data_IF_579468751306
#
_entry.id   IF_579468751306
#
_cell.length_a   1.000
_cell.length_b   1.000
_cell.length_c   1.000
_cell.angle_alpha   90.00
_cell.angle_beta   90.00
_cell.angle_gamma   90.00
#
_symmetry.space_group_name_H-M   'P 1'
#
loop_
_entity.id
_entity.type
_entity.pdbx_description
1 polymer ?
#
# COMPACT_ATOMS: atom_id res chain seq x y z
N UNK A 1 8.25 44.11 14.92
CA UNK A 1 8.54 42.92 15.36
C UNK A 1 7.84 41.98 14.97
N UNK A 2 7.02 41.39 14.46
CA UNK A 2 5.92 41.05 14.29
C UNK A 2 6.52 38.85 14.68
N UNK A 3 6.14 38.17 15.94
CA UNK A 3 6.32 36.94 15.50
C UNK A 3 5.03 36.28 15.37
N UNK A 4 6.08 35.30 14.20
CA UNK A 4 5.09 34.65 13.77
C UNK A 4 5.30 33.42 14.78
N UNK A 5 4.03 32.70 14.99
CA UNK A 5 3.54 31.62 16.05
C UNK A 5 3.56 30.37 14.37
N UNK A 6 4.40 29.44 14.65
CA UNK A 6 4.64 28.21 14.31
C UNK A 6 3.93 27.14 14.77
N UNK A 7 2.42 26.94 14.19
CA UNK A 7 2.07 25.25 13.80
C UNK A 7 1.89 24.05 14.94
N UNK A 8 0.78 24.21 15.88
CA UNK A 8 0.35 23.01 16.74
C UNK A 8 -0.14 22.70 14.91
N UNK A 9 0.60 21.18 15.46
CA UNK A 9 -0.08 20.32 14.38
C UNK A 9 -0.08 18.87 14.99
N UNK A 10 -0.82 18.83 15.86
CA UNK A 10 -1.82 17.68 16.32
C UNK A 10 -3.09 17.05 15.43
N UNK A 11 -2.97 17.11 14.00
CA UNK A 11 -3.63 16.29 12.93
C UNK A 11 -3.63 15.06 13.78
N UNK A 12 -4.72 14.60 14.34
CA UNK A 12 -4.93 12.95 14.72
C UNK A 12 -6.12 12.79 13.49
N UNK A 13 -5.35 11.96 13.33
CA UNK A 13 -5.93 11.35 11.44
C UNK A 13 -7.07 10.46 12.41
N UNK A 14 -8.35 10.88 12.52
CA UNK A 14 -9.52 10.33 13.03
C UNK A 14 -9.68 9.56 11.87
N UNK A 15 -9.20 8.09 11.92
CA UNK A 15 -9.64 7.38 10.98
C UNK A 15 -11.12 7.24 11.47
N UNK A 16 -12.46 7.32 10.96
CA UNK A 16 -13.65 7.18 10.87
C UNK A 16 -13.73 5.35 11.43
N UNK A 17 -14.21 5.10 12.81
CA UNK A 17 -14.23 3.42 13.12
C UNK A 17 -15.49 3.60 11.76
N UNK A 18 -15.43 2.54 11.02
CA UNK A 18 -16.45 1.71 10.08
C UNK A 18 -17.72 1.56 11.41
N UNK A 19 -17.91 2.96 11.30
CA UNK A 19 -19.60 2.31 12.17
C UNK A 19 -20.42 1.90 10.81
N UNK A 20 -20.88 0.66 10.62
CA UNK A 20 -21.88 0.30 9.58
C UNK A 20 -23.17 0.91 10.47
N UNK A 21 -23.27 2.56 9.93
CA UNK A 21 -24.60 2.92 10.10
C UNK A 21 -25.55 2.80 11.14
N UNK A 22 -25.52 3.28 12.14
CA UNK A 22 -27.02 4.26 12.40
C UNK A 22 -27.31 5.17 11.07
N UNK A 23 -27.89 5.00 10.35
CA UNK A 23 -28.65 5.96 9.75
C UNK A 23 -30.36 5.66 10.29
N UNK A 24 -30.05 6.12 11.39
CA UNK A 24 -31.70 6.12 12.23
C UNK A 24 -31.71 7.91 11.74
N UNK A 25 -32.47 8.04 10.66
CA UNK A 25 -32.96 9.26 10.28
C UNK A 25 -34.05 9.93 11.76
N UNK A 26 -33.57 10.94 12.04
CA UNK A 26 -34.36 11.27 13.42
C UNK A 26 -36.26 11.67 12.38
N UNK A 27 -36.75 10.29 13.14
CA UNK A 27 -38.62 11.05 12.37
C UNK A 27 -38.60 11.27 13.79
N UNK A 28 -40.01 11.97 13.53
CA UNK A 28 -40.58 13.37 14.78
C UNK A 28 -41.23 12.44 15.60
N UNK A 29 -41.45 13.00 16.78
CA UNK A 29 -41.81 11.80 17.94
C UNK A 29 -43.51 11.67 17.66
N UNK A 30 -43.16 10.36 17.67
CA UNK A 30 -44.61 9.45 17.73
C UNK A 30 -44.56 8.58 19.01
N UNK A 31 -46.01 8.04 19.35
CA UNK A 31 -45.76 7.33 20.87
C UNK A 31 -45.03 6.29 21.13
N UNK A 32 -44.27 6.31 22.28
CA UNK A 32 -43.28 5.33 22.36
C UNK A 32 -43.44 3.75 21.64
N UNK A 33 -42.80 3.63 20.63
CA UNK A 33 -42.71 2.39 20.21
C UNK A 33 -42.06 1.56 20.98
N UNK A 34 -42.46 -0.09 20.81
CA UNK A 34 -40.87 -0.78 21.19
C UNK A 34 -39.64 -0.72 20.70
N UNK A 35 -39.15 -0.86 21.94
CA UNK A 35 -37.57 -0.48 21.69
C UNK A 35 -36.87 -1.95 20.81
N UNK A 36 -36.52 -1.28 19.15
CA UNK A 36 -35.73 -2.42 18.60
C UNK A 36 -34.70 -2.98 18.59
N UNK A 37 -34.68 -4.30 18.33
CA UNK A 37 -33.61 -5.16 18.81
C UNK A 37 -31.68 -4.19 18.52
N UNK A 38 -31.37 -4.14 19.20
CA UNK A 38 -29.89 -3.32 19.69
C UNK A 38 -28.98 -3.92 18.31
N UNK A 39 -28.89 -3.70 17.22
CA UNK A 39 -27.99 -4.02 16.63
C UNK A 39 -26.90 -3.89 16.81
N UNK A 40 -26.06 -5.13 16.81
CA UNK A 40 -24.54 -5.44 17.19
C UNK A 40 -24.01 -5.27 15.73
N UNK A 41 -23.07 -3.95 16.01
CA UNK A 41 -21.90 -3.51 15.30
C UNK A 41 -20.50 -4.22 15.56
N UNK A 42 -20.36 -5.01 14.59
CA UNK A 42 -18.96 -5.72 15.06
C UNK A 42 -17.83 -5.32 14.11
N UNK A 43 -17.24 -4.12 14.43
CA UNK A 43 -16.21 -3.87 13.70
C UNK A 43 -15.28 -5.16 13.49
N UNK A 44 -15.09 -5.84 13.23
CA UNK A 44 -13.78 -7.00 12.82
C UNK A 44 -12.75 -6.60 12.49
N UNK A 45 -12.33 -5.27 12.06
CA UNK A 45 -11.00 -4.89 11.71
C UNK A 45 -9.94 -5.10 12.62
N UNK A 46 -9.52 -6.66 12.66
CA UNK A 46 -8.37 -6.65 13.65
C UNK A 46 -6.73 -6.42 13.10
N UNK A 47 -6.16 -5.92 13.50
CA UNK A 47 -4.52 -5.54 13.32
C UNK A 47 -3.99 -6.97 13.28
N UNK A 48 -3.49 -7.62 11.88
CA UNK A 48 -2.85 -8.74 11.72
C UNK A 48 -1.98 -8.60 12.05
N UNK A 49 -1.15 -7.93 11.95
CA UNK A 49 0.53 -6.84 11.89
C UNK A 49 0.65 -7.17 10.49
N UNK A 50 1.87 -7.63 10.06
CA UNK A 50 2.39 -7.79 8.65
C UNK A 50 2.07 -8.58 7.72
N UNK A 51 1.25 -8.50 6.79
CA UNK A 51 0.62 -9.06 5.91
C UNK A 51 1.47 -9.18 4.21
N UNK A 52 2.77 -8.51 3.82
CA UNK A 52 3.50 -8.53 3.13
C UNK A 52 4.71 -9.60 3.49
N UNK A 53 4.97 -11.09 2.63
CA UNK A 53 5.73 -12.52 3.13
C UNK A 53 7.22 -11.45 2.21
N UNK A 54 7.92 -11.09 2.90
CA UNK A 54 9.39 -10.85 2.41
C UNK A 54 9.47 -9.42 1.65
N UNK A 55 8.81 -8.71 2.23
CA UNK A 55 8.80 -7.33 2.65
C UNK A 55 10.17 -6.22 2.18
N UNK A 56 10.78 -7.09 2.78
CA UNK A 56 12.28 -5.94 3.04
C UNK A 56 13.14 -7.06 2.27
N UNK A 57 12.47 -7.78 1.17
CA UNK A 57 13.84 -8.38 -0.37
C UNK A 57 14.82 -9.34 0.42
N UNK A 58 15.18 -10.08 1.71
CA UNK A 58 15.90 -10.79 2.25
C UNK A 58 16.02 -11.65 1.81
N UNK A 59 14.76 -12.59 1.31
CA UNK A 59 14.47 -13.95 0.88
C UNK A 59 15.08 -13.96 -0.76
N UNK A 60 16.01 -14.74 -0.87
CA UNK A 60 16.74 -14.43 -2.29
C UNK A 60 16.95 -15.95 -2.97
N UNK A 61 16.35 -16.28 -3.69
CA UNK A 61 16.84 -17.63 -4.90
C UNK A 61 16.62 -17.18 -6.34
N UNK A 62 17.72 -17.25 -6.95
CA UNK A 62 18.35 -17.45 -8.10
C UNK A 62 18.09 -15.58 -8.45
N UNK A 63 18.92 -15.16 -7.54
CA UNK A 63 18.77 -13.57 -7.90
C UNK A 63 17.47 -12.43 -8.07
N UNK A 64 15.84 -13.67 -7.47
CA UNK A 64 14.66 -12.74 -7.35
C UNK A 64 14.19 -13.34 -6.13
N UNK A 65 13.49 -11.96 -5.53
CA UNK A 65 13.10 -11.50 -4.42
C UNK A 65 11.80 -13.45 -4.06
N UNK A 66 12.05 -13.56 -3.36
CA UNK A 66 10.77 -15.13 -2.78
C UNK A 66 9.46 -14.38 -2.96
N UNK A 67 8.88 -15.48 -3.14
CA UNK A 67 7.35 -15.01 -2.81
C UNK A 67 6.98 -13.63 -3.52
N UNK A 68 7.18 -13.39 -4.43
CA UNK A 68 7.00 -12.34 -5.29
C UNK A 68 6.45 -13.00 -7.02
N UNK A 69 6.01 -11.94 -6.99
CA UNK A 69 5.03 -12.85 -8.81
C UNK A 69 5.95 -11.77 -9.57
N UNK A 70 6.18 -12.14 -11.01
CA UNK A 70 7.21 -11.20 -12.02
C UNK A 70 6.03 -11.41 -13.00
N UNK A 71 6.13 -10.05 -13.62
CA UNK A 71 5.63 -9.45 -15.33
C UNK A 71 7.37 -9.85 -15.75
N UNK A 72 8.03 -9.58 -16.79
CA UNK A 72 9.19 -9.66 -17.68
C UNK A 72 10.16 -9.79 -16.61
N UNK A 73 10.30 -10.81 -16.32
CA UNK A 73 11.08 -11.31 -14.85
C UNK A 73 12.36 -11.25 -15.28
N UNK A 74 13.02 -10.83 -16.97
CA UNK A 74 14.54 -10.82 -17.18
C UNK A 74 14.61 -9.08 -16.84
N UNK A 75 14.05 -8.49 -16.65
CA UNK A 75 14.40 -6.69 -16.01
C UNK A 75 14.13 -6.83 -14.65
N UNK A 76 13.84 -7.86 -13.45
CA UNK A 76 13.91 -8.23 -12.08
C UNK A 76 15.08 -8.81 -11.64
N UNK A 77 15.65 -7.94 -10.89
CA UNK A 77 17.10 -8.82 -9.82
C UNK A 77 16.79 -8.70 -8.64
N UNK A 78 17.36 -9.26 -7.29
CA UNK A 78 17.92 -8.83 -6.16
C UNK A 78 19.10 -7.87 -6.37
N UNK A 79 19.08 -6.82 -5.81
CA UNK A 79 20.07 -6.21 -5.55
C UNK A 79 20.72 -6.12 -4.50
N UNK A 80 22.28 -5.63 -3.81
CA UNK A 80 22.98 -5.72 -2.73
C UNK A 80 23.67 -5.03 -3.22
N UNK A 81 24.21 -3.73 -4.09
CA UNK A 81 25.71 -2.93 -3.99
C UNK A 81 24.83 -1.99 -2.63
N UNK A 82 26.08 -1.39 -1.82
CA UNK A 82 26.11 -0.17 -1.59
C UNK A 82 25.49 1.04 -1.62
N UNK A 83 23.92 1.28 -0.96
CA UNK A 83 23.01 2.43 -1.24
C UNK A 83 22.65 2.41 -3.09
N UNK A 84 21.93 1.06 -2.86
CA UNK A 84 20.62 0.56 -3.54
C UNK A 84 20.12 -0.34 -2.72
N UNK A 85 20.33 -0.80 -1.74
CA UNK A 85 19.89 -1.54 -0.54
C UNK A 85 19.01 0.09 0.53
N UNK A 86 17.89 -0.02 1.44
CA UNK A 86 17.44 0.71 2.00
C UNK A 86 17.78 0.62 3.05
N UNK A 87 17.15 -1.25 3.52
CA UNK A 87 17.98 -1.52 5.09
C UNK A 87 17.93 -3.32 4.47
N UNK A 88 18.54 -4.04 5.61
CA UNK A 88 19.35 -4.93 5.84
C UNK A 88 20.23 -5.41 4.41
N UNK A 89 20.02 -6.47 3.61
CA UNK A 89 21.17 -6.87 2.66
C UNK A 89 20.64 -7.08 0.87
N UNK A 90 19.31 -6.75 0.92
CA UNK A 90 18.90 -6.91 -0.76
C UNK A 90 17.64 -6.01 -0.86
N UNK A 91 17.11 -5.22 -2.04
CA UNK A 91 16.34 -5.00 -2.31
C UNK A 91 15.73 -5.39 -3.86
N UNK A 92 15.18 -4.84 -4.61
CA UNK A 92 14.85 -5.48 -5.64
C UNK A 92 14.94 -4.40 -6.66
N UNK A 93 15.34 -4.51 -7.80
CA UNK A 93 15.89 -4.00 -8.82
C UNK A 93 15.01 -4.26 -10.03
N UNK A 94 14.02 -3.19 -10.67
CA UNK A 94 13.35 -3.10 -11.29
C UNK A 94 13.61 -2.29 -12.92
N UNK A 95 13.60 -3.26 -14.25
CA UNK A 95 14.18 -2.11 -15.15
C UNK A 95 12.05 -2.24 -15.57
N UNK A 96 12.28 -0.74 -17.02
CA UNK A 96 11.03 -0.75 -17.76
C UNK A 96 10.23 -1.81 -18.45
N UNK A 97 9.11 -1.99 -18.08
CA UNK A 97 7.79 -2.31 -18.48
C UNK A 97 7.76 -4.01 -17.73
N UNK A 98 8.55 -3.67 -16.25
CA UNK A 98 8.53 -5.01 -15.17
C UNK A 98 7.39 -4.80 -14.57
N UNK A 99 7.18 -5.58 -13.78
CA UNK A 99 5.93 -5.78 -12.87
C UNK A 99 6.27 -6.95 -11.81
N UNK A 100 5.97 -6.32 -10.35
CA UNK A 100 6.54 -6.94 -9.08
C UNK A 100 5.16 -7.09 -8.42
N UNK A 101 4.54 -8.39 -8.24
CA UNK A 101 3.41 -8.42 -7.37
C UNK A 101 3.27 -9.38 -6.14
N UNK A 102 2.63 -9.44 -5.24
CA UNK A 102 1.81 -10.33 -4.51
C UNK A 102 0.72 -10.14 -4.14
N UNK A 103 -0.10 -11.54 -4.37
CA UNK A 103 -1.50 -11.58 -3.72
C UNK A 103 -1.52 -12.04 -2.01
N UNK A 104 -1.95 -11.39 -1.14
CA UNK A 104 -2.38 -11.52 0.27
C UNK A 104 -3.52 -12.14 0.94
N UNK A 105 -3.54 -13.14 0.74
CA UNK A 105 -5.08 -13.80 0.94
C UNK A 105 -5.60 -13.70 2.45
N UNK A 106 -6.65 -14.29 2.57
CA UNK A 106 -7.38 -14.09 4.21
C UNK A 106 -7.81 -12.67 4.66
N UNK A 107 -8.02 -12.26 3.57
CA UNK A 107 -8.56 -10.27 3.72
C UNK A 107 -9.82 -10.37 4.24
N UNK A 108 -10.00 -8.96 4.89
CA UNK A 108 -11.31 -8.53 5.67
C UNK A 108 -11.52 -7.68 4.65
N UNK A 109 -13.50 -7.98 4.61
CA UNK A 109 -13.96 -6.94 3.65
C UNK A 109 -14.36 -5.69 4.43
N UNK A 110 -14.70 -4.63 4.46
CA UNK A 110 -14.92 -3.46 5.33
C UNK A 110 -13.95 -2.77 5.82
N UNK A 111 -12.96 -3.03 5.64
CA UNK A 111 -11.55 -2.80 6.77
C UNK A 111 -10.91 -1.70 5.28
N UNK A 112 -9.93 -0.73 6.21
CA UNK A 112 -9.02 0.14 5.50
C UNK A 112 -7.39 -0.52 5.60
N UNK A 113 -6.44 -0.32 4.56
CA UNK A 113 -5.22 -1.10 4.53
C UNK A 113 -4.17 -0.08 4.33
N UNK A 114 -3.20 -0.08 4.71
CA UNK A 114 -2.57 1.24 4.26
C UNK A 114 -0.82 -0.28 3.80
N UNK A 115 -0.92 0.58 2.53
CA UNK A 115 0.79 -0.03 1.69
C UNK A 115 1.85 1.32 2.26
N UNK A 116 3.17 0.66 2.79
CA UNK A 116 3.95 1.96 2.56
C UNK A 116 5.29 0.66 2.10
N UNK A 117 6.28 1.91 1.36
CA UNK A 117 7.18 1.13 1.18
C UNK A 117 7.84 2.29 0.55
N UNK A 118 9.43 1.53 0.63
CA UNK A 118 10.67 2.74 0.04
C UNK A 118 10.95 2.31 -1.26
N UNK A 119 11.16 3.59 -1.61
CA UNK A 119 11.85 3.65 -3.26
C UNK A 119 12.91 4.30 -3.85
N UNK A 120 13.93 4.42 -4.84
CA UNK A 120 14.88 5.31 -5.70
C UNK A 120 14.88 4.99 -6.85
N UNK A 121 15.32 5.74 -8.12
CA UNK A 121 15.37 5.52 -9.37
C UNK A 121 16.82 5.40 -9.50
N UNK A 122 17.32 4.28 -10.43
CA UNK A 122 18.66 4.74 -10.94
C UNK A 122 18.65 4.93 -11.82
N UNK A 123 18.57 6.60 -11.98
CA UNK A 123 18.92 7.26 -13.49
C UNK A 123 17.66 8.41 -12.94
N UNK A 124 17.33 9.54 -13.50
CA UNK A 124 16.27 10.60 -13.56
C UNK A 124 15.20 10.22 -14.41
N UNK A 125 14.76 9.33 -14.84
CA UNK A 125 14.04 9.09 -16.19
C UNK A 125 12.78 7.61 -15.31
N UNK A 126 12.79 7.81 -14.08
CA UNK A 126 12.18 6.24 -13.86
C UNK A 126 11.17 7.53 -13.19
N UNK A 127 9.89 5.99 -13.34
CA UNK A 127 8.68 6.27 -12.86
C UNK A 127 8.09 5.10 -12.43
N UNK A 128 7.44 5.12 -11.65
CA UNK A 128 6.47 3.67 -11.12
C UNK A 128 4.75 3.80 -10.41
N UNK A 129 3.92 2.75 -10.84
CA UNK A 129 2.70 3.30 -10.33
C UNK A 129 2.43 1.91 -9.05
N UNK A 130 2.50 1.96 -8.25
CA UNK A 130 2.20 0.87 -7.38
C UNK A 130 0.80 1.19 -6.74
N UNK A 131 -0.68 0.23 -7.24
CA UNK A 131 -1.66 0.11 -7.10
C UNK A 131 -1.70 -1.48 -5.48
N UNK A 132 -2.96 -1.09 -5.12
CA UNK A 132 -3.70 -1.87 -4.10
C UNK A 132 -4.91 -2.18 -5.01
N UNK A 133 -5.41 -3.91 -5.40
CA UNK A 133 -6.27 -4.21 -5.82
C UNK A 133 -7.22 -5.24 -4.81
N UNK A 134 -8.16 -4.67 -4.65
CA UNK A 134 -9.21 -6.01 -3.84
C UNK A 134 -9.42 -6.84 -4.78
N UNK A 135 -9.49 -7.99 -4.53
CA UNK A 135 -9.94 -9.22 -5.11
C UNK A 135 -11.19 -9.97 -4.95
N UNK A 136 -12.17 -9.80 -4.81
CA UNK A 136 -13.53 -9.81 -5.08
C UNK A 136 -14.48 -10.99 -5.83
N UNK A 137 -15.41 -11.43 -5.26
CA UNK A 137 -15.93 -13.08 -6.57
C UNK A 137 -16.86 -11.84 -7.75
N UNK A 138 -17.09 -10.79 -7.37
CA UNK A 138 -17.41 -10.10 -8.37
C UNK A 138 -16.24 -9.63 -9.38
N UNK A 139 -15.15 -9.50 -9.28
CA UNK A 139 -14.09 -8.81 -9.88
C UNK A 139 -12.87 -8.12 -9.38
N UNK A 140 -12.35 -7.67 -10.10
CA UNK A 140 -11.17 -6.69 -9.32
C UNK A 140 -11.74 -4.72 -8.80
N UNK A 141 -11.23 -4.96 -7.71
CA UNK A 141 -11.88 -3.24 -7.80
C UNK A 141 -10.10 -2.50 -7.03
N UNK A 142 -10.27 -1.54 -7.53
CA UNK A 142 -9.18 -0.49 -7.33
C UNK A 142 -9.13 -0.18 -6.46
N UNK A 143 -8.52 -0.44 -4.52
CA UNK A 143 -8.51 -0.21 -3.39
C UNK A 143 -7.43 1.02 -3.45
N UNK A 144 -6.57 1.17 -3.89
CA UNK A 144 -5.62 2.57 -3.68
C UNK A 144 -4.61 2.71 -4.75
N UNK A 145 -4.08 3.42 -4.92
CA UNK A 145 -2.89 3.95 -5.96
C UNK A 145 -1.93 5.21 -5.45
N UNK A 146 -0.67 4.67 -6.07
CA UNK A 146 0.09 5.95 -6.34
C UNK A 146 1.36 6.00 -7.65
N UNK A 147 1.04 6.94 -7.82
CA UNK A 147 1.50 7.21 -9.48
C UNK A 147 2.76 8.31 -9.25
N UNK A 148 4.67 7.79 -9.10
CA UNK A 148 5.09 8.83 -9.42
C UNK A 148 5.97 8.64 -10.92
N UNK A 149 5.63 10.17 -11.33
CA UNK A 149 6.00 10.38 -13.27
C UNK A 149 7.76 9.87 -12.71
N UNK A 150 7.90 9.33 -14.63
CA UNK A 150 9.95 10.06 -14.47
C UNK A 150 9.99 11.75 -14.35
N UNK A 151 10.91 11.33 -13.23
CA UNK A 151 12.04 12.59 -13.33
C UNK A 151 11.34 13.19 -11.66
N UNK A 152 10.50 12.75 -11.32
CA UNK A 152 9.63 13.33 -9.88
C UNK A 152 10.36 12.03 -9.03
N UNK A 153 11.16 11.22 -9.15
CA UNK A 153 11.46 9.76 -8.13
C UNK A 153 12.49 10.59 -7.68
N UNK A 154 13.04 10.50 -6.32
CA UNK A 154 14.52 10.73 -5.66
C UNK A 154 15.70 9.52 -6.58
N UNK A 155 16.47 10.31 -6.88
CA UNK A 155 17.96 9.32 -7.58
C UNK A 155 19.01 9.95 -7.74
N UNK A 156 18.81 10.72 -5.79
CA UNK A 156 20.05 11.20 -5.47
C UNK A 156 20.96 9.81 -4.32
N UNK A 157 22.15 9.47 -4.69
CA UNK A 157 23.30 8.42 -4.30
C UNK A 157 22.59 8.23 -2.90
N UNK A 158 21.78 7.09 -2.72
CA UNK A 158 21.32 6.53 -1.59
C UNK A 158 20.04 7.19 -0.51
N UNK A 159 19.55 7.75 -1.55
CA UNK A 159 18.54 8.44 -0.68
C UNK A 159 17.21 7.58 -1.14
N UNK A 160 16.36 6.73 -0.84
CA UNK A 160 15.26 6.52 -0.47
C UNK A 160 13.92 7.40 -0.23
N UNK A 161 13.31 7.29 -1.18
CA UNK A 161 11.65 8.02 -0.45
C UNK A 161 11.20 6.47 -0.13
N UNK A 162 10.13 7.33 1.25
CA UNK A 162 9.37 6.95 1.66
C UNK A 162 7.80 6.85 0.62
N UNK A 163 7.19 5.86 0.30
CA UNK A 163 5.72 5.92 0.00
C UNK A 163 5.07 5.50 0.82
N UNK A 164 2.95 5.82 1.12
CA UNK A 164 2.34 5.45 1.38
C UNK A 164 1.09 5.62 1.11
N UNK A 165 0.44 4.75 1.05
CA UNK A 165 -1.30 5.27 0.37
C UNK A 165 -2.33 4.13 1.76
N UNK A 166 -3.33 4.63 1.70
CA UNK A 166 -4.36 3.75 2.56
C UNK A 166 -5.55 4.02 1.92
N UNK A 167 -5.78 2.79 1.63
CA UNK A 167 -7.23 2.10 0.55
C UNK A 167 -8.23 3.21 0.65
N UNK A 168 -9.22 3.05 0.15
CA UNK A 168 -10.86 2.92 0.08
C UNK A 168 -10.77 1.65 1.14
N UNK A 169 -12.35 1.79 1.86
CA UNK A 169 -13.01 0.22 2.52
C UNK A 169 -12.97 -0.61 1.41
N UNK A 170 -12.19 -1.54 2.13
CA UNK A 170 -12.25 -2.95 1.03
C UNK A 170 -13.70 -3.50 1.06
N UNK A 171 -14.18 -3.57 -0.06
CA UNK A 171 -15.52 -4.69 -0.47
C UNK A 171 -15.90 -5.48 0.34
N UNK A 172 -17.09 -5.77 1.15
CA UNK A 172 -17.25 -7.00 1.77
C UNK A 172 -17.32 -8.17 1.30
N UNK A 173 -16.88 -8.64 0.33
CA UNK A 173 -16.71 -9.53 -0.25
C UNK A 173 -15.26 -9.80 -0.81
N UNK A 174 -14.74 -9.25 -0.18
CA UNK A 174 -13.19 -9.45 -0.85
C UNK A 174 -12.47 -10.35 -0.27
N UNK A 175 -11.73 -11.00 -1.13
CA UNK A 175 -11.11 -12.61 -0.68
C UNK A 175 -9.72 -12.15 -0.22
N UNK A 176 -8.94 -11.22 -1.26
CA UNK A 176 -7.91 -11.47 -1.06
C UNK A 176 -6.88 -9.89 -1.92
N UNK A 177 -6.12 -9.48 -1.42
CA UNK A 177 -5.43 -8.10 -2.58
C UNK A 177 -4.41 -8.73 -3.14
N UNK A 178 -4.55 -7.94 -4.23
CA UNK A 178 -2.72 -7.79 -4.85
C UNK A 178 -2.59 -6.48 -4.82
N UNK A 179 -1.45 -6.62 -4.42
CA UNK A 179 -0.04 -5.74 -4.17
C UNK A 179 0.71 -5.64 -5.53
N UNK A 180 0.74 -4.61 -6.24
CA UNK A 180 1.62 -4.81 -7.56
C UNK A 180 2.40 -3.32 -7.69
N UNK A 181 3.30 -3.30 -8.44
CA UNK A 181 4.76 -2.27 -8.34
C UNK A 181 4.71 -2.29 -9.97
N UNK A 182 4.45 -1.51 -11.41
CA UNK A 182 4.83 -1.25 -12.44
C UNK A 182 5.50 -0.27 -12.82
N UNK A 183 6.97 -0.66 -13.26
CA UNK A 183 7.98 0.26 -13.69
C UNK A 183 7.95 0.83 -15.10
N UNK A 184 7.93 2.25 -15.22
CA UNK A 184 8.30 2.95 -16.38
C UNK A 184 9.99 3.46 -16.36
N UNK A 185 10.77 3.52 -17.25
CA UNK A 185 11.61 3.66 -17.75
C UNK A 185 12.53 4.09 -18.90
N UNK A 186 13.40 4.73 -19.06
CA UNK A 186 13.95 5.16 -20.09
C UNK A 186 15.67 4.85 -20.44
N UNK A 187 15.64 3.65 -21.35
CA UNK A 187 16.90 3.28 -21.24
C UNK A 187 17.19 2.49 -20.46
N UNK A 188 18.65 2.37 -19.82
CA UNK A 188 19.23 1.43 -18.63
C UNK A 188 18.57 1.54 -17.38
N UNK A 189 17.84 2.44 -16.91
CA UNK A 189 17.29 3.30 -16.05
C UNK A 189 16.98 2.12 -15.26
N UNK A 190 16.26 2.21 -13.75
CA UNK A 190 15.78 1.17 -13.24
C UNK A 190 15.24 1.34 -11.94
N UNK A 191 14.47 0.90 -11.71
CA UNK A 191 13.70 1.14 -9.30
C UNK A 191 14.87 0.65 -8.67
N UNK A 192 14.86 0.71 -7.73
CA UNK A 192 15.32 0.23 -6.58
C UNK A 192 14.20 0.40 -5.68
N UNK A 193 13.61 -0.61 -5.06
CA UNK A 193 11.94 -1.09 -4.35
C UNK A 193 12.81 -2.28 -3.24
N UNK A 194 12.30 -1.37 -1.95
CA UNK A 194 12.74 -2.25 -0.60
C UNK A 194 11.58 -1.67 0.48
N UNK A 195 11.75 -2.70 1.32
CA UNK A 195 11.06 -2.58 2.68
C UNK A 195 9.26 -2.27 2.37
N UNK A 196 8.50 -3.03 1.63
CA UNK A 196 7.31 -3.50 1.43
C UNK A 196 6.22 -3.62 2.15
N UNK A 197 5.42 -3.00 2.98
CA UNK A 197 4.42 -3.59 3.89
C UNK A 197 3.22 -3.19 3.68
N UNK A 198 2.33 -3.92 4.06
CA UNK A 198 0.71 -4.30 4.08
C UNK A 198 0.19 -4.12 6.09
N UNK A 199 -0.35 -3.12 5.81
CA UNK A 199 -1.10 -3.37 7.21
C UNK A 199 -3.02 -3.22 7.44
N UNK A 200 -3.17 -3.87 8.39
CA UNK A 200 -4.98 -3.93 8.23
C UNK A 200 -4.71 -2.24 9.47
N UNK A 201 -5.79 -1.04 9.04
CA UNK A 201 -5.70 0.09 9.98
C UNK A 201 -7.22 -0.36 11.04
#
# INVERSE_FOLDING_TARGET
MKKLNFFNTDDEIIIPCCCCCCNGQSGETGPTGATGPTGTCSCNCQSKGELITNGGMEMVTDQKPDNWDFINPDGITSEDSQGRVHSGNFSVNMEDDTTLSQIVENIEGGCFYELSFFARGEGAQVGFTANIIFITDGGNVLGGTITVNQQDITNDNRDFAYYKVITSEAPMNTTSIKVEFIVTANGEQSLDLDDVSLITL
#
